data_IF_230064312304
#
_entry.id   IF_230064312304
#
_cell.length_a   1.000
_cell.length_b   1.000
_cell.length_c   1.000
_cell.angle_alpha   90.00
_cell.angle_beta   90.00
_cell.angle_gamma   90.00
#
_symmetry.space_group_name_H-M   'P 1'
#
loop_
_entity.id
_entity.type
_entity.pdbx_description
1 polymer ?
#
# COMPACT_ATOMS: atom_id res chain seq x y z
N UNK A 1 58.00 27.84 -2.79
CA UNK A 1 56.41 28.57 -2.60
C UNK A 1 55.37 28.26 -3.18
N UNK A 2 54.40 26.85 -2.82
CA UNK A 2 53.86 26.63 -1.61
C UNK A 2 52.74 25.33 -2.29
N UNK A 3 52.92 24.59 -2.36
CA UNK A 3 52.34 22.90 -1.66
C UNK A 3 51.04 22.67 -2.36
N UNK A 4 51.13 20.84 -1.62
CA UNK A 4 49.98 20.51 -2.22
C UNK A 4 49.00 20.59 -1.14
N UNK A 5 47.66 20.46 -1.39
CA UNK A 5 46.45 19.46 -0.72
C UNK A 5 45.36 19.07 -1.44
N UNK A 6 45.39 17.34 -1.46
CA UNK A 6 44.24 16.67 -1.81
C UNK A 6 43.08 16.86 -0.61
N UNK A 7 41.64 16.24 -1.13
CA UNK A 7 41.01 15.82 -0.30
C UNK A 7 39.44 16.25 -1.23
N UNK A 8 38.31 15.08 -1.37
CA UNK A 8 38.08 13.72 -1.05
C UNK A 8 36.43 13.70 -1.43
N UNK A 9 36.58 12.13 -1.52
CA UNK A 9 35.52 11.77 -2.08
C UNK A 9 34.07 11.63 -1.21
N UNK A 10 33.03 11.67 -2.15
CA UNK A 10 31.92 10.85 -1.55
C UNK A 10 31.20 9.94 -2.60
N UNK A 11 31.35 8.91 -2.93
CA UNK A 11 30.06 8.05 -4.03
C UNK A 11 28.40 7.75 -3.76
N UNK A 12 28.07 7.79 -4.05
CA UNK A 12 26.53 6.99 -4.16
C UNK A 12 26.24 5.66 -3.59
N UNK A 13 26.79 5.11 -2.96
CA UNK A 13 26.71 3.43 -3.14
C UNK A 13 25.44 3.06 -2.18
N UNK A 14 24.20 2.81 -3.16
CA UNK A 14 22.98 2.40 -2.29
C UNK A 14 24.22 0.69 -2.37
N UNK A 15 23.77 0.77 -1.33
CA UNK A 15 24.49 -0.55 -0.17
C UNK A 15 23.14 -1.79 -0.15
N UNK A 16 23.53 -2.86 -1.03
CA UNK A 16 23.11 -4.19 -0.79
C UNK A 16 22.36 -4.32 0.58
N UNK A 17 21.63 -4.61 1.02
CA UNK A 17 21.51 -5.20 2.30
C UNK A 17 20.99 -7.03 2.34
N UNK A 18 21.87 -8.03 2.67
CA UNK A 18 21.80 -9.08 2.62
C UNK A 18 21.27 -9.52 3.97
N UNK A 19 20.32 -10.46 4.58
CA UNK A 19 19.51 -10.07 5.81
C UNK A 19 19.73 -11.84 6.00
N UNK A 20 20.37 -12.10 7.15
CA UNK A 20 20.49 -13.39 7.92
C UNK A 20 19.40 -13.49 8.81
N UNK A 21 19.26 -14.66 9.66
CA UNK A 21 17.79 -14.44 10.63
C UNK A 21 18.15 -13.15 12.20
N UNK A 22 16.79 -12.34 12.39
CA UNK A 22 17.27 -11.35 13.05
C UNK A 22 17.08 -10.22 12.37
N UNK A 23 16.83 -10.03 11.28
CA UNK A 23 16.93 -9.01 10.53
C UNK A 23 15.63 -8.19 10.71
N UNK A 24 16.59 -6.89 11.00
CA UNK A 24 15.07 -5.66 11.01
C UNK A 24 15.51 -5.04 9.87
N UNK A 25 14.85 -4.33 9.25
CA UNK A 25 14.55 -3.32 8.12
C UNK A 25 14.27 -1.23 8.59
N UNK A 26 15.27 -0.28 8.24
CA UNK A 26 14.76 0.36 8.45
C UNK A 26 13.86 1.05 6.94
N UNK A 27 12.93 1.97 6.92
CA UNK A 27 12.32 2.41 5.90
C UNK A 27 12.04 3.76 6.12
N UNK A 28 11.89 4.35 5.12
CA UNK A 28 11.49 6.32 4.74
C UNK A 28 9.92 5.60 4.48
N UNK A 29 9.70 6.39 5.47
CA UNK A 29 7.93 7.10 5.32
C UNK A 29 7.90 8.16 4.76
N UNK A 30 7.14 8.27 3.23
CA UNK A 30 6.54 9.38 3.31
C UNK A 30 5.23 9.81 3.14
N UNK A 31 4.70 11.28 3.98
CA UNK A 31 4.08 10.95 4.24
C UNK A 31 2.97 12.24 2.94
N UNK A 32 3.56 11.89 1.90
CA UNK A 32 2.76 12.36 0.43
C UNK A 32 1.58 11.43 -0.11
N UNK A 33 2.09 10.29 0.21
CA UNK A 33 1.60 9.28 -0.37
C UNK A 33 0.05 8.84 0.49
N UNK A 34 -0.77 9.24 0.62
CA UNK A 34 -2.10 8.95 1.53
C UNK A 34 -3.29 8.41 0.89
N UNK A 35 -3.30 7.02 0.49
CA UNK A 35 -4.11 6.16 0.45
C UNK A 35 -5.70 5.91 1.17
N UNK A 36 -6.37 4.91 0.40
CA UNK A 36 -7.62 4.61 1.32
C UNK A 36 -7.79 3.07 0.94
N UNK A 37 -8.35 2.66 2.17
CA UNK A 37 -8.69 0.93 1.96
C UNK A 37 -9.74 0.42 2.32
N UNK A 38 -10.93 -0.08 1.64
CA UNK A 38 -11.97 -0.74 1.64
C UNK A 38 -11.72 -2.23 1.91
N UNK A 39 -12.34 -2.49 3.33
CA UNK A 39 -12.30 -3.89 3.45
C UNK A 39 -13.68 -4.34 3.14
N UNK A 40 -13.54 -5.22 1.73
CA UNK A 40 -14.74 -5.48 1.20
C UNK A 40 -14.69 -7.17 1.52
N UNK A 41 -16.30 -7.49 2.02
CA UNK A 41 -16.52 -8.45 2.27
C UNK A 41 -16.70 -9.84 1.68
N UNK A 42 -16.20 -9.74 0.42
CA UNK A 42 -15.74 -10.97 -0.64
C UNK A 42 -15.04 -11.16 -1.02
N UNK A 43 -14.91 -12.45 -1.86
CA UNK A 43 -13.63 -13.07 -2.60
C UNK A 43 -13.80 -11.60 -4.16
N UNK A 44 -12.59 -11.51 -4.13
CA UNK A 44 -12.45 -10.53 -5.77
C UNK A 44 -12.01 -11.59 -7.07
N UNK A 45 -12.59 -11.65 -7.28
CA UNK A 45 -11.94 -12.52 -8.70
C UNK A 45 -11.63 -11.28 -9.89
N UNK A 46 -12.80 -10.57 -9.90
CA UNK A 46 -12.34 -9.01 -10.99
C UNK A 46 -12.65 -7.99 -10.59
N UNK A 47 -11.63 -7.11 -10.41
CA UNK A 47 -11.76 -5.71 -10.12
C UNK A 47 -12.34 -4.70 -10.21
N UNK A 48 -13.21 -4.68 -11.75
CA UNK A 48 -13.81 -3.86 -12.44
C UNK A 48 -15.55 -4.30 -11.98
N UNK A 49 -15.55 -5.34 -11.69
CA UNK A 49 -17.22 -5.86 -11.22
C UNK A 49 -16.97 -5.56 -9.16
N UNK A 50 -16.09 -5.79 -8.97
CA UNK A 50 -15.97 -5.59 -7.44
C UNK A 50 -16.49 -3.60 -7.49
N UNK A 51 -15.71 -3.07 -8.45
CA UNK A 51 -15.28 -2.06 -8.27
C UNK A 51 -17.27 -1.04 -8.55
N UNK A 52 -17.73 -1.63 -9.37
CA UNK A 52 -19.07 -1.63 -9.94
C UNK A 52 -19.96 -1.57 -8.36
N UNK A 53 -19.68 -3.09 -7.78
CA UNK A 53 -20.43 -2.98 -6.35
C UNK A 53 -20.63 -1.93 -5.25
N UNK A 54 -19.61 -0.88 -5.60
CA UNK A 54 -19.31 -0.04 -4.73
C UNK A 54 -19.39 1.19 -5.62
N UNK A 55 -20.31 1.42 -6.38
CA UNK A 55 -20.59 2.60 -7.21
C UNK A 55 -19.56 3.43 -7.86
N UNK A 56 -18.29 1.91 -8.48
CA UNK A 56 -17.15 2.59 -9.19
C UNK A 56 -16.21 3.59 -8.22
N UNK A 57 -15.12 3.93 -9.77
CA UNK A 57 -14.10 4.73 -9.11
C UNK A 57 -14.69 6.21 -8.29
N UNK A 58 -15.58 6.70 -9.36
CA UNK A 58 -16.46 7.74 -8.58
C UNK A 58 -17.36 8.18 -8.14
N UNK A 59 -18.06 6.89 -7.99
CA UNK A 59 -18.82 6.65 -6.37
C UNK A 59 -17.84 7.04 -4.86
N UNK A 60 -16.75 5.70 -4.99
CA UNK A 60 -15.53 5.75 -4.10
C UNK A 60 -14.99 7.03 -4.04
N UNK A 61 -15.18 8.11 -4.95
CA UNK A 61 -13.86 9.33 -4.82
C UNK A 61 -15.04 10.08 -4.38
N UNK A 62 -16.52 10.39 -4.06
CA UNK A 62 -17.55 11.31 -3.96
C UNK A 62 -17.72 11.22 -2.34
N UNK A 63 -17.53 9.25 -2.11
CA UNK A 63 -18.07 9.34 -1.06
C UNK A 63 -16.32 9.44 -0.11
N UNK A 64 -15.29 9.58 -0.46
CA UNK A 64 -14.01 9.93 0.10
C UNK A 64 -14.33 11.62 0.36
N UNK A 65 -14.77 12.50 -0.94
CA UNK A 65 -14.88 13.52 -0.35
C UNK A 65 -15.41 14.10 0.93
N UNK A 66 -16.48 13.18 1.19
CA UNK A 66 -17.64 13.33 2.50
C UNK A 66 -17.36 12.57 3.11
N UNK A 67 -16.89 13.18 4.64
CA UNK A 67 -16.46 12.33 5.54
C UNK A 67 -17.68 11.71 6.41
N UNK A 68 -18.61 12.41 6.37
CA UNK A 68 -20.27 12.11 6.54
C UNK A 68 -20.88 10.45 6.12
N UNK A 69 -20.20 10.78 4.63
CA UNK A 69 -20.87 9.91 3.87
C UNK A 69 -20.58 8.16 4.14
N UNK A 70 -21.09 7.05 4.40
CA UNK A 70 -21.10 5.97 4.48
C UNK A 70 -20.37 4.94 2.57
N UNK A 71 -20.07 4.13 2.81
CA UNK A 71 -19.06 3.37 2.04
C UNK A 71 -20.38 2.54 1.33
N UNK A 72 -21.21 2.54 0.32
CA UNK A 72 -22.51 1.66 0.09
C UNK A 72 -21.80 0.45 -0.49
N UNK A 73 -22.32 -0.19 -0.64
CA UNK A 73 -21.99 -1.84 -1.46
C UNK A 73 -23.36 -2.19 -1.83
N UNK A 74 -23.58 -2.53 -3.08
CA UNK A 74 -24.72 -3.78 -3.98
C UNK A 74 -23.48 -4.65 -4.49
N UNK A 75 -23.95 -5.97 -3.65
CA UNK A 75 -23.52 -7.35 -4.11
C UNK A 75 -24.54 -7.55 -5.53
N UNK A 76 -25.53 -6.74 -5.79
CA UNK A 76 -26.15 -7.05 -7.10
C UNK A 76 -26.51 -6.17 -7.21
N UNK A 77 -25.55 -5.13 -8.08
CA UNK A 77 -25.73 -3.88 -8.59
C UNK A 77 -26.49 -3.30 -9.95
N UNK A 78 -26.92 -4.89 -10.31
CA UNK A 78 -28.20 -4.49 -11.54
C UNK A 78 -29.42 -5.12 -11.05
N UNK A 79 -29.30 -5.50 -10.00
CA UNK A 79 -30.97 -5.45 -9.43
C UNK A 79 -31.58 -4.58 -8.31
N UNK A 80 -32.32 -3.77 -9.09
CA UNK A 80 -33.07 -2.52 -8.32
C UNK A 80 -33.42 -2.66 -6.62
N UNK A 81 -33.72 -4.62 -6.43
CA UNK A 81 -34.22 -4.67 -5.17
C UNK A 81 -32.87 -5.21 -4.01
N UNK A 82 -31.99 -5.19 -4.39
CA UNK A 82 -30.77 -4.81 -3.88
C UNK A 82 -30.50 -4.09 -2.86
N UNK A 83 -31.00 -4.71 -1.54
CA UNK A 83 -30.60 -3.66 -0.37
C UNK A 83 -29.42 -3.66 -0.22
N UNK A 84 -28.46 -2.15 -0.23
CA UNK A 84 -27.51 -1.92 0.23
C UNK A 84 -27.07 -2.11 1.60
N UNK A 85 -25.47 -2.55 1.49
CA UNK A 85 -24.86 -2.66 2.83
C UNK A 85 -23.56 -1.57 2.88
N UNK A 86 -23.55 -0.95 4.00
CA UNK A 86 -22.87 0.36 4.37
C UNK A 86 -21.53 0.16 4.99
N UNK A 87 -20.35 0.62 4.71
CA UNK A 87 -19.37 0.45 5.42
C UNK A 87 -18.56 1.97 6.10
N UNK A 88 -18.44 1.74 7.21
CA UNK A 88 -17.97 2.95 8.14
C UNK A 88 -16.62 3.77 7.63
N UNK A 89 -16.79 4.93 8.13
CA UNK A 89 -15.55 5.78 7.75
C UNK A 89 -14.84 5.55 8.88
N UNK A 90 -13.34 5.01 8.79
CA UNK A 90 -12.47 5.17 10.05
C UNK A 90 -11.43 6.05 9.61
N UNK A 91 -10.89 6.68 10.27
CA UNK A 91 -9.14 7.58 10.46
C UNK A 91 -8.31 6.29 10.66
N UNK A 92 -7.29 6.07 10.06
CA UNK A 92 -6.69 5.09 10.62
C UNK A 92 -5.04 5.67 9.95
N UNK A 93 -3.95 4.64 10.80
CA UNK A 93 -2.55 5.42 10.53
C UNK A 93 -1.95 3.55 9.57
N UNK A 94 -2.49 3.05 9.19
CA UNK A 94 -2.16 1.51 8.79
C UNK A 94 -0.89 1.69 7.26
N UNK A 95 -0.14 1.31 7.13
CA UNK A 95 0.69 1.02 5.87
C UNK A 95 0.74 -0.03 5.05
N UNK A 96 0.87 0.44 3.75
CA UNK A 96 0.88 -0.38 2.47
C UNK A 96 2.45 -0.49 2.45
N UNK A 97 2.72 -1.79 2.48
CA UNK A 97 4.12 -2.32 2.43
C UNK A 97 4.19 -3.11 1.60
N UNK A 98 4.79 -3.29 0.29
CA UNK A 98 5.70 -3.91 -0.69
C UNK A 98 6.77 -4.91 -0.37
N UNK A 99 6.66 -5.76 -0.18
CA UNK A 99 7.55 -7.12 0.32
C UNK A 99 8.08 -7.97 -0.99
N UNK A 100 9.13 -8.15 -1.29
CA UNK A 100 9.88 -8.65 -2.50
C UNK A 100 10.63 -9.55 -1.52
N UNK A 101 10.57 -10.97 -2.37
CA UNK A 101 11.16 -11.93 -1.61
C UNK A 101 11.97 -12.78 -2.56
N UNK A 102 13.27 -12.48 -2.98
CA UNK A 102 14.18 -13.27 -3.79
C UNK A 102 14.84 -14.95 -3.44
N UNK A 103 14.70 -15.61 -4.06
CA UNK A 103 15.42 -17.07 -3.62
C UNK A 103 16.35 -17.55 -4.51
N UNK A 104 17.72 -17.85 -4.56
CA UNK A 104 18.41 -18.13 -5.28
C UNK A 104 18.45 -19.59 -5.70
N UNK A 105 18.43 -20.26 -7.09
CA UNK A 105 18.41 -21.37 -7.41
C UNK A 105 19.80 -21.96 -6.58
N UNK A 106 19.45 -23.36 -6.19
CA UNK A 106 20.81 -23.94 -5.39
C UNK A 106 21.09 -23.67 -3.70
N UNK A 107 20.05 -22.70 -3.13
CA UNK A 107 20.46 -22.32 -1.87
C UNK A 107 19.00 -21.65 -1.35
N UNK A 108 18.12 -22.67 -0.68
CA UNK A 108 16.62 -22.16 -0.15
C UNK A 108 17.40 -21.43 0.71
N UNK A 109 18.56 -21.61 1.55
CA UNK A 109 18.75 -20.93 3.07
C UNK A 109 19.00 -19.09 2.77
N UNK A 110 19.55 -18.79 1.29
CA UNK A 110 19.73 -17.94 1.67
C UNK A 110 18.55 -16.40 0.19
N UNK A 111 17.97 -15.80 1.74
CA UNK A 111 16.63 -15.35 0.68
C UNK A 111 16.90 -13.95 1.10
N UNK A 112 16.63 -12.88 -0.29
CA UNK A 112 16.91 -11.73 -0.19
C UNK A 112 15.55 -10.96 -0.05
N UNK A 113 15.13 -9.98 0.92
CA UNK A 113 14.19 -9.70 1.11
C UNK A 113 14.40 -8.30 1.12
N UNK A 114 13.65 -7.35 -0.07
CA UNK A 114 13.54 -5.78 -0.45
C UNK A 114 11.93 -5.65 0.17
N UNK A 115 12.01 -4.31 1.08
CA UNK A 115 10.60 -3.85 1.19
C UNK A 115 10.88 -2.16 1.17
N UNK A 116 9.44 -1.70 0.35
CA UNK A 116 9.33 -0.65 0.09
C UNK A 116 8.01 -0.43 1.04
N UNK A 117 7.98 1.01 1.54
CA UNK A 117 6.70 1.82 2.11
C UNK A 117 5.95 2.30 0.52
N UNK A 118 5.01 1.95 0.33
CA UNK A 118 3.65 2.76 -0.73
C UNK A 118 3.25 3.75 -0.47
N UNK A 119 2.52 4.18 1.21
CA UNK A 119 1.61 4.77 1.35
C UNK A 119 1.47 4.80 2.71
N UNK A 120 0.78 5.64 3.09
CA UNK A 120 -0.42 5.64 4.55
C UNK A 120 -1.43 5.37 4.25
N UNK A 121 -2.21 4.53 5.13
CA UNK A 121 -3.64 4.43 5.08
C UNK A 121 -4.58 5.31 6.19
N UNK A 122 -4.63 6.41 5.33
CA UNK A 122 -5.65 7.87 6.12
C UNK A 122 -6.76 7.65 6.45
N UNK A 123 -7.59 6.66 5.62
CA UNK A 123 -9.22 6.08 5.84
C UNK A 123 -9.29 4.66 5.60
N UNK A 124 -9.80 4.10 5.97
CA UNK A 124 -10.42 2.54 6.18
C UNK A 124 -11.85 2.64 6.18
N UNK A 125 -12.71 1.83 4.96
CA UNK A 125 -13.97 1.72 4.44
C UNK A 125 -14.10 0.02 5.09
N UNK A 126 -15.15 -0.11 6.51
CA UNK A 126 -15.41 -1.13 7.01
C UNK A 126 -16.50 -1.72 7.03
#
# INVERSE_FOLDING_TARGET
MKERTGSGSAGDEATTVGGVPGSSATLSLSEDNKLVCVKYPGIISNVDKMLETIGGVQGVSKTYADPSRRLELRFRPQDPFCHPVCGNCFPSTNLLLRVKRRVRKGNSKEAQINMDVLGVIGTTYS
#
